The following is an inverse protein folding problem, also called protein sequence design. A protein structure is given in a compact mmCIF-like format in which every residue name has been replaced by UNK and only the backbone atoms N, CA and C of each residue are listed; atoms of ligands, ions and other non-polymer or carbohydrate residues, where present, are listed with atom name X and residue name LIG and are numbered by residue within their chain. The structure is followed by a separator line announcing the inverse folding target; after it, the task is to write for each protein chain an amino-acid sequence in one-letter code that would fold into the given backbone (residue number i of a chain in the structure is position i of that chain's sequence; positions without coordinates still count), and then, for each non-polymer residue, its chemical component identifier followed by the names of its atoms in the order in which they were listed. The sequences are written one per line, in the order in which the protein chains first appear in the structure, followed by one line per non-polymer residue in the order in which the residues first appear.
data_IF_736379084213
#
_entry.id   IF_736379084213
#
_cell.length_a   1.000
_cell.length_b   1.000
_cell.length_c   1.000
_cell.angle_alpha   90.00
_cell.angle_beta   90.00
_cell.angle_gamma   90.00
#
_symmetry.space_group_name_H-M   'P 1'
#
loop_
_entity.id
_entity.type
_entity.pdbx_description
1 polymer ?
#
# COMPACT_ATOMS: atom_id res chain seq x y z
N UNK A 1 -58.58 -4.36 11.49
CA UNK A 1 -58.18 -5.46 10.81
C UNK A 1 -57.01 -5.87 10.03
N UNK A 2 -56.29 -6.89 10.73
CA UNK A 2 -55.26 -7.80 10.74
C UNK A 2 -53.64 -6.70 10.37
N UNK A 3 -52.56 -6.55 11.18
CA UNK A 3 -52.18 -8.07 12.18
C UNK A 3 -51.43 -8.90 11.50
N UNK A 4 -49.93 -8.56 11.09
CA UNK A 4 -49.16 -9.74 10.66
C UNK A 4 -47.84 -9.97 11.57
N UNK A 5 -47.43 -9.51 13.04
CA UNK A 5 -46.23 -10.19 13.45
C UNK A 5 -46.68 -11.29 13.99
N UNK A 6 -45.38 -12.03 13.04
CA UNK A 6 -45.37 -13.73 13.68
C UNK A 6 -44.16 -13.63 14.03
N UNK A 7 -44.25 -13.86 15.18
CA UNK A 7 -42.44 -14.42 16.27
C UNK A 7 -42.71 -15.73 15.92
N UNK A 8 -41.18 -15.76 15.05
CA UNK A 8 -41.35 -17.35 15.43
C UNK A 8 -40.83 -17.85 16.83
N UNK A 9 -40.98 -19.45 18.15
CA UNK A 9 -40.79 -18.84 19.28
C UNK A 9 -38.86 -19.96 19.11
N UNK A 10 -38.25 -19.45 19.24
CA UNK A 10 -36.71 -19.95 19.61
C UNK A 10 -35.42 -19.04 19.23
N UNK A 11 -35.58 -18.33 20.28
CA UNK A 11 -33.91 -18.12 20.44
C UNK A 11 -32.67 -18.76 20.58
N UNK A 12 -32.04 -18.77 18.79
CA UNK A 12 -30.61 -19.23 18.87
C UNK A 12 -30.02 -18.17 17.79
N UNK A 13 -28.95 -17.24 18.44
CA UNK A 13 -28.27 -16.69 17.84
C UNK A 13 -27.37 -17.73 16.63
N UNK A 14 -27.30 -17.31 15.90
CA UNK A 14 -26.52 -17.83 14.42
C UNK A 14 -25.21 -16.83 13.98
N UNK A 15 -24.36 -16.63 14.33
CA UNK A 15 -23.05 -16.56 14.34
C UNK A 15 -21.86 -17.40 12.90
N UNK A 16 -22.43 -16.92 11.57
CA UNK A 16 -21.73 -17.30 10.85
C UNK A 16 -20.66 -16.55 9.58
N UNK A 17 -19.69 -16.81 9.84
CA UNK A 17 -18.83 -16.35 9.12
C UNK A 17 -18.58 -17.38 7.97
N UNK A 18 -18.41 -17.22 6.69
CA UNK A 18 -18.49 -18.35 5.80
C UNK A 18 -17.21 -17.70 4.65
N UNK A 19 -16.12 -18.97 5.06
CA UNK A 19 -14.99 -18.68 4.77
C UNK A 19 -15.12 -19.23 3.33
N UNK A 20 -14.01 -18.76 2.61
CA UNK A 20 -14.03 -19.45 1.11
C UNK A 20 -12.80 -20.34 1.95
N UNK A 21 -13.08 -21.63 0.94
CA UNK A 21 -12.12 -22.89 0.67
C UNK A 21 -10.76 -22.32 -0.22
N UNK A 22 -9.21 -22.78 0.46
CA UNK A 22 -8.41 -22.41 -0.10
C UNK A 22 -8.12 -24.37 -0.92
N UNK A 23 -8.27 -24.66 -1.84
CA UNK A 23 -7.72 -26.15 -2.59
C UNK A 23 -5.53 -26.28 -1.95
N UNK A 24 -5.72 -27.22 -1.35
CA UNK A 24 -4.34 -26.94 -1.33
C UNK A 24 -4.13 -28.04 -2.44
N UNK A 25 -2.96 -27.71 -3.04
CA UNK A 25 -2.42 -28.72 -4.07
C UNK A 25 -1.30 -29.65 -3.50
N UNK A 26 -1.16 -30.43 -3.44
CA UNK A 26 -0.15 -31.84 -2.98
C UNK A 26 1.26 -31.45 -3.44
N UNK A 27 1.51 -31.72 -1.87
CA UNK A 27 3.03 -31.70 -1.90
C UNK A 27 3.48 -32.70 -1.90
N UNK A 28 4.18 -33.85 -2.68
CA UNK A 28 4.81 -34.77 -2.73
C UNK A 28 6.02 -34.82 -2.41
N UNK A 29 6.48 -35.65 -1.21
CA UNK A 29 7.79 -35.90 -0.31
C UNK A 29 8.17 -37.12 -1.06
N UNK A 30 9.57 -36.34 -1.56
CA UNK A 30 10.25 -37.38 -2.16
C UNK A 30 11.40 -38.02 -0.86
N UNK A 31 11.17 -39.17 -0.24
CA UNK A 31 12.49 -39.53 0.64
C UNK A 31 12.89 -40.28 -0.49
N UNK A 32 14.33 -39.67 -0.75
CA UNK A 32 15.67 -40.77 -1.13
C UNK A 32 17.00 -40.55 -0.10
N UNK A 33 16.51 -41.91 0.68
CA UNK A 33 18.16 -42.58 1.40
C UNK A 33 19.05 -42.88 0.19
N UNK A 34 20.39 -42.46 0.54
CA UNK A 34 21.33 -43.18 -0.06
C UNK A 34 22.31 -42.84 1.00
N UNK A 35 22.93 -43.43 1.67
CA UNK A 35 24.08 -44.23 2.71
C UNK A 35 24.95 -44.08 1.20
N UNK A 36 26.44 -43.79 1.56
CA UNK A 36 28.25 -44.56 1.57
C UNK A 36 28.95 -44.20 2.12
N UNK A 37 30.02 -43.95 3.08
CA UNK A 37 31.25 -44.71 3.40
C UNK A 37 32.42 -43.41 3.16
N UNK A 38 33.06 -42.99 3.94
CA UNK A 38 34.40 -42.27 3.77
C UNK A 38 34.95 -42.63 5.06
N UNK A 39 36.33 -43.34 4.71
CA UNK A 39 37.16 -44.09 5.57
C UNK A 39 37.86 -42.91 7.08
N UNK A 40 37.94 -43.84 7.95
CA UNK A 40 38.96 -43.39 9.11
C UNK A 40 40.17 -42.92 9.10
N UNK A 41 40.61 -42.14 9.17
CA UNK A 41 42.24 -41.55 9.30
C UNK A 41 42.60 -41.08 10.77
N UNK A 42 43.28 -42.18 11.73
CA UNK A 42 43.56 -41.67 12.71
C UNK A 42 44.86 -40.94 13.41
N UNK A 43 44.53 -40.01 14.56
CA UNK A 43 45.68 -38.55 14.92
C UNK A 43 45.47 -38.51 16.29
N UNK A 44 45.62 -39.74 17.53
CA UNK A 44 46.14 -39.44 18.68
C UNK A 44 47.23 -38.23 19.08
N UNK A 45 47.42 -37.08 20.20
CA UNK A 45 47.94 -36.97 21.07
C UNK A 45 47.50 -36.27 22.19
N UNK A 46 48.31 -36.88 23.55
CA UNK A 46 47.74 -36.28 24.86
C UNK A 46 48.18 -35.33 25.49
N UNK A 47 47.34 -34.59 26.27
CA UNK A 47 47.85 -34.20 27.44
C UNK A 47 48.93 -33.20 28.14
N UNK A 48 48.49 -32.13 28.66
CA UNK A 48 48.63 -31.85 30.01
C UNK A 48 48.74 -30.08 30.55
N UNK A 49 48.04 -29.95 31.50
CA UNK A 49 48.03 -28.96 32.50
C UNK A 49 49.03 -27.78 32.63
N UNK A 50 48.58 -26.01 33.28
CA UNK A 50 49.24 -25.77 34.20
C UNK A 50 48.81 -24.46 34.25
N UNK A 51 48.30 -24.04 35.68
CA UNK A 51 47.60 -22.81 36.41
C UNK A 51 48.58 -21.84 36.55
N UNK A 52 48.40 -20.70 36.46
CA UNK A 52 48.68 -19.41 37.44
C UNK A 52 47.88 -18.42 37.08
N UNK A 53 47.31 -18.17 38.73
CA UNK A 53 46.43 -17.01 39.14
C UNK A 53 47.46 -15.73 39.18
N UNK A 54 46.24 -14.77 38.84
CA UNK A 54 46.97 -13.32 39.31
C UNK A 54 46.00 -12.57 39.53
N UNK A 55 45.40 -12.47 40.61
CA UNK A 55 44.66 -12.04 41.26
C UNK A 55 44.81 -10.03 40.83
N UNK A 56 43.88 -9.60 40.12
CA UNK A 56 43.90 -8.20 39.94
C UNK A 56 42.72 -7.36 39.80
N UNK A 57 42.44 -7.05 41.59
CA UNK A 57 41.04 -6.75 41.74
C UNK A 57 40.65 -5.05 40.99
N UNK A 58 40.16 -5.00 39.96
CA UNK A 58 39.16 -3.88 38.99
C UNK A 58 37.83 -3.70 39.00
N UNK A 59 36.55 -3.00 40.11
CA UNK A 59 35.70 -3.91 40.22
C UNK A 59 35.00 -2.90 38.46
N UNK A 60 34.00 -3.60 38.17
CA UNK A 60 33.08 -3.12 36.91
C UNK A 60 32.12 -2.20 37.37
N UNK A 61 32.40 -1.31 37.87
CA UNK A 61 31.54 -0.82 38.29
C UNK A 61 30.17 -0.60 36.64
N UNK A 62 28.91 -1.08 37.26
CA UNK A 62 27.76 -1.05 36.15
C UNK A 62 27.11 0.19 36.48
N UNK A 63 27.69 1.29 35.73
CA UNK A 63 27.14 2.47 35.62
C UNK A 63 25.81 2.08 34.91
N UNK A 64 24.67 2.14 35.33
CA UNK A 64 23.35 1.69 35.17
C UNK A 64 22.92 3.51 34.14
N UNK A 65 23.90 3.50 33.09
CA UNK A 65 23.05 4.66 32.35
C UNK A 65 21.43 4.79 32.58
N UNK A 66 21.05 5.57 33.12
CA UNK A 66 19.42 6.17 32.68
C UNK A 66 19.67 6.36 31.36
N UNK A 67 18.96 5.80 30.43
CA UNK A 67 18.98 5.73 29.31
C UNK A 67 17.49 6.41 29.02
N UNK A 68 16.96 7.25 29.23
CA UNK A 68 15.75 8.21 29.67
C UNK A 68 15.24 7.82 27.70
N UNK A 69 14.86 6.46 27.29
CA UNK A 69 14.05 6.08 26.47
C UNK A 69 12.58 7.06 27.11
N UNK A 70 13.10 8.20 26.56
CA UNK A 70 11.39 9.09 25.86
C UNK A 70 11.79 9.45 24.68
N UNK A 71 12.19 8.20 23.68
CA UNK A 71 12.11 8.26 22.33
C UNK A 71 10.09 8.77 22.48
N UNK A 72 9.61 9.65 22.94
CA UNK A 72 8.34 10.10 22.60
C UNK A 72 8.01 10.08 20.68
N UNK A 73 7.68 9.07 20.60
CA UNK A 73 6.79 8.61 19.12
C UNK A 73 5.96 10.49 19.44
N UNK A 74 6.82 11.29 19.20
CA UNK A 74 5.92 12.66 18.35
C UNK A 74 4.56 12.33 17.33
N UNK A 75 3.43 11.83 18.21
CA UNK A 75 2.03 11.33 17.40
C UNK A 75 1.67 12.16 17.20
N UNK A 76 1.79 13.90 17.57
CA UNK A 76 1.11 14.68 17.04
C UNK A 76 2.08 15.58 16.20
N UNK A 77 2.48 15.68 15.75
CA UNK A 77 2.62 17.09 15.07
C UNK A 77 1.66 17.33 14.46
N UNK A 78 0.92 18.70 14.53
CA UNK A 78 -0.49 19.31 14.02
C UNK A 78 0.49 19.54 12.22
N UNK A 79 -0.75 19.51 11.49
CA UNK A 79 -0.50 19.91 9.68
C UNK A 79 0.18 21.14 9.53
N UNK A 80 1.14 21.39 9.04
CA UNK A 80 1.91 22.60 8.98
C UNK A 80 1.55 22.57 6.91
N UNK A 81 0.75 23.88 6.92
CA UNK A 81 0.70 24.52 5.05
C UNK A 81 2.20 24.46 4.66
N UNK A 82 2.11 24.01 3.44
CA UNK A 82 1.28 23.35 3.12
C UNK A 82 1.34 22.05 3.23
N UNK A 83 0.68 21.07 2.92
CA UNK A 83 0.60 19.67 3.20
C UNK A 83 1.37 19.02 2.60
N UNK A 84 2.22 18.19 2.70
CA UNK A 84 3.35 17.24 2.38
C UNK A 84 3.26 15.66 2.81
N UNK A 85 3.45 14.59 1.54
CA UNK A 85 3.75 13.47 1.98
C UNK A 85 5.18 12.69 1.72
N UNK A 86 5.61 11.75 2.44
CA UNK A 86 6.54 10.96 2.29
C UNK A 86 6.68 9.79 1.23
N UNK A 87 5.59 8.91 1.66
CA UNK A 87 5.05 8.20 1.00
C UNK A 87 3.69 8.05 0.26
N UNK A 88 3.13 7.32 -0.74
CA UNK A 88 2.47 6.89 -1.21
C UNK A 88 1.73 5.38 -1.82
N UNK A 89 0.62 5.48 -1.85
CA UNK A 89 -0.19 4.57 -2.57
C UNK A 89 -0.49 4.65 -4.05
N UNK A 90 -0.44 3.44 -4.95
CA UNK A 90 -0.32 3.67 -6.14
C UNK A 90 -1.60 2.80 -7.11
N UNK A 91 -2.24 2.87 -7.85
CA UNK A 91 -2.89 2.15 -8.63
C UNK A 91 -2.98 2.93 -10.10
N UNK A 92 -3.35 1.49 -10.94
CA UNK A 92 -3.59 1.70 -12.31
C UNK A 92 -5.07 1.55 -12.35
N UNK A 93 -6.11 1.99 -13.63
CA UNK A 93 -6.80 1.32 -14.37
C UNK A 93 -7.30 2.03 -15.38
N UNK A 94 -7.47 1.08 -16.57
CA UNK A 94 -7.90 1.12 -17.65
C UNK A 94 -9.20 1.05 -17.91
N UNK A 95 -9.82 1.97 -18.96
CA UNK A 95 -10.57 1.92 -19.34
C UNK A 95 -10.33 2.70 -21.06
N UNK A 96 -11.72 1.69 -22.15
CA UNK A 96 -12.12 2.22 -23.19
C UNK A 96 -10.30 1.65 -23.82
N UNK A 97 -9.90 0.65 -23.37
CA UNK A 97 -8.13 0.42 -23.91
C UNK A 97 -8.25 -1.14 -24.21
N UNK A 98 -7.37 -1.47 -25.33
CA UNK A 98 -6.90 -3.13 -25.66
C UNK A 98 -5.63 -3.26 -24.43
N UNK A 99 -5.37 -4.19 -24.22
CA UNK A 99 -4.37 -5.06 -24.00
C UNK A 99 -3.48 -4.34 -22.98
N UNK A 100 -4.33 -3.14 -21.81
CA UNK A 100 -3.43 -2.25 -21.28
C UNK A 100 -2.59 -3.24 -20.41
N UNK A 101 -0.91 -2.40 -20.46
CA UNK A 101 -0.27 -2.97 -19.54
C UNK A 101 0.39 -1.85 -18.81
N UNK A 102 0.25 -1.88 -17.27
CA UNK A 102 0.92 -0.54 -16.34
C UNK A 102 2.24 -1.58 -15.88
N UNK A 103 3.47 -0.71 -15.99
CA UNK A 103 4.78 -1.08 -15.01
C UNK A 103 4.93 0.08 -14.15
N UNK A 104 4.61 -0.08 -12.87
CA UNK A 104 5.48 0.70 -11.70
C UNK A 104 6.71 0.15 -10.38
N UNK A 105 7.73 0.36 -10.28
CA UNK A 105 8.62 -0.22 -9.40
C UNK A 105 8.65 -1.53 -9.99
N UNK A 106 8.90 -1.86 -11.40
CA UNK A 106 9.33 -3.23 -12.01
C UNK A 106 8.20 -3.82 -11.97
N UNK A 107 7.07 -3.47 -11.37
CA UNK A 107 5.97 -4.70 -11.67
C UNK A 107 4.66 -4.37 -12.48
N UNK A 108 4.25 -5.26 -12.56
CA UNK A 108 2.66 -4.96 -12.74
C UNK A 108 1.70 -5.01 -12.04
N UNK A 109 1.16 -4.00 -12.18
CA UNK A 109 -0.08 -2.93 -11.77
C UNK A 109 -0.97 -3.34 -12.43
N UNK A 110 -1.16 -3.42 -14.21
CA UNK A 110 -1.95 -4.10 -14.48
C UNK A 110 -1.25 -4.73 -15.65
N UNK A 111 -1.85 -5.59 -16.63
CA UNK A 111 -1.58 -6.97 -16.94
C UNK A 111 -2.60 -7.46 -17.90
N UNK A 112 -3.30 -6.66 -18.54
CA UNK A 112 -4.55 -7.71 -19.30
C UNK A 112 -3.98 -7.76 -20.79
N UNK A 113 -4.60 -9.10 -21.43
CA UNK A 113 -3.75 -9.59 -22.68
C UNK A 113 -3.95 -8.36 -23.91
N UNK A 114 -3.69 -8.87 -24.83
CA UNK A 114 -3.59 -7.57 -26.12
C UNK A 114 -4.96 -8.02 -26.49
N UNK A 115 -5.97 -8.73 -26.78
CA UNK A 115 -6.96 -8.92 -27.46
C UNK A 115 -8.20 -9.46 -26.26
N UNK A 116 -7.75 -7.95 -25.25
CA UNK A 116 -9.32 -7.83 -24.00
C UNK A 116 -9.12 -6.39 -24.04
N UNK A 117 -10.60 -5.96 -24.36
CA UNK A 117 -11.39 -4.51 -24.49
C UNK A 117 -11.75 -4.07 -23.02
N UNK A 118 -11.01 -3.28 -22.27
CA UNK A 118 -11.64 -2.73 -21.36
C UNK A 118 -12.65 -2.07 -20.95
N UNK A 119 -14.02 -1.98 -20.63
CA UNK A 119 -15.51 -1.03 -20.51
C UNK A 119 -14.87 0.24 -20.11
N UNK A 120 -15.98 1.15 -20.63
CA UNK A 120 -15.39 2.69 -20.65
C UNK A 120 -15.24 3.44 -19.17
N UNK A 121 -15.34 3.83 -19.31
CA UNK A 121 -15.29 4.64 -17.82
C UNK A 121 -16.76 5.29 -17.43
N UNK A 122 -17.44 4.96 -16.38
CA UNK A 122 -18.91 5.69 -15.81
C UNK A 122 -18.94 7.08 -15.72
N UNK A 123 -18.31 8.13 -16.15
CA UNK A 123 -18.62 9.40 -16.07
C UNK A 123 -17.82 9.88 -14.66
N UNK A 124 -17.59 10.94 -14.27
CA UNK A 124 -16.84 11.51 -13.30
C UNK A 124 -16.99 10.89 -12.12
N UNK A 125 -17.69 10.51 -11.06
CA UNK A 125 -18.04 9.90 -9.71
C UNK A 125 -17.69 8.45 -10.28
N UNK A 126 -16.88 8.39 -10.98
CA UNK A 126 -16.35 6.74 -11.07
C UNK A 126 -14.79 6.87 -10.62
N UNK A 127 -14.47 7.80 -10.87
CA UNK A 127 -12.93 7.82 -10.54
C UNK A 127 -12.72 8.71 -9.00
N UNK A 128 -14.24 8.88 -8.24
CA UNK A 128 -13.85 8.90 -7.03
C UNK A 128 -14.13 7.93 -5.96
N UNK A 129 -14.56 6.50 -6.61
CA UNK A 129 -14.74 5.32 -6.22
C UNK A 129 -13.74 4.81 -6.54
N UNK A 130 -12.36 5.00 -7.01
CA UNK A 130 -11.49 3.94 -7.32
C UNK A 130 -10.31 4.84 -5.63
N UNK A 131 -9.75 3.70 -5.81
CA UNK A 131 -8.50 3.36 -4.41
C UNK A 131 -7.29 2.82 -4.92
N UNK A 132 -6.33 3.35 -4.37
CA UNK A 132 -4.96 2.39 -4.42
C UNK A 132 -4.57 1.48 -3.50
N UNK A 133 -4.06 0.72 -3.91
CA UNK A 133 -3.58 -0.77 -3.14
C UNK A 133 -2.11 -1.09 -3.05
N UNK A 134 -1.43 -0.29 -3.68
CA UNK A 134 -0.05 -0.74 -4.15
C UNK A 134 0.46 0.15 -3.01
N UNK A 135 1.49 0.08 -2.43
CA UNK A 135 2.20 0.81 -1.70
C UNK A 135 3.82 1.17 -2.05
N UNK A 136 4.42 2.40 -2.36
CA UNK A 136 5.85 2.61 -2.80
C UNK A 136 5.81 2.81 -1.46
N UNK A 137 7.94 2.85 -1.12
CA UNK A 137 8.43 3.37 -0.05
C UNK A 137 8.22 5.10 -0.17
N UNK A 138 9.36 5.63 0.49
CA UNK A 138 9.59 6.85 0.93
C UNK A 138 10.12 7.78 -0.30
N UNK A 139 10.44 7.18 -1.47
CA UNK A 139 10.97 7.51 -2.91
C UNK A 139 9.60 7.24 -4.47
N UNK A 140 9.72 7.90 -4.91
CA UNK A 140 9.13 7.25 -6.88
C UNK A 140 10.14 6.46 -7.17
N UNK A 141 9.74 5.31 -7.67
CA UNK A 141 10.41 4.17 -8.14
C UNK A 141 10.83 4.70 -9.51
N UNK A 142 11.38 4.07 -9.95
CA UNK A 142 10.93 4.36 -12.10
C UNK A 142 10.15 4.81 -12.20
N UNK A 143 9.75 5.83 -13.66
CA UNK A 143 8.87 6.04 -14.44
C UNK A 143 8.40 5.10 -14.49
N UNK A 144 6.45 5.02 -14.50
CA UNK A 144 5.47 4.67 -14.65
C UNK A 144 5.67 4.05 -16.18
N UNK A 145 5.84 2.79 -16.58
CA UNK A 145 5.47 2.83 -17.96
C UNK A 145 4.25 1.47 -18.49
N UNK A 146 3.63 2.69 -19.39
CA UNK A 146 2.16 2.22 -19.61
C UNK A 146 2.29 2.21 -21.49
N UNK A 147 1.28 0.97 -21.75
CA UNK A 147 1.37 0.61 -23.13
C UNK A 147 0.23 -0.04 -23.39
N UNK A 148 -0.92 0.38 -24.33
CA UNK A 148 -2.14 0.31 -25.14
C UNK A 148 -2.48 0.57 -25.80
N UNK A 149 -4.01 0.09 -26.77
CA UNK A 149 -4.11 0.15 -27.77
C UNK A 149 -5.13 1.27 -27.53
N UNK A 150 -5.57 2.08 -28.07
CA UNK A 150 -6.97 3.38 -28.10
C UNK A 150 -7.89 2.09 -28.77
N UNK A 151 -9.68 3.06 -28.65
CA UNK A 151 -10.44 1.79 -28.66
C UNK A 151 -10.70 1.76 -30.21
N UNK A 152 -9.85 2.71 -31.15
CA UNK A 152 -9.75 2.05 -32.54
C UNK A 152 -8.48 1.38 -32.77
N UNK A 153 -7.93 1.07 -31.77
CA UNK A 153 -7.05 -0.30 -32.18
C UNK A 153 -5.13 0.62 -32.37
N UNK A 154 -5.23 2.13 -32.40
CA UNK A 154 -3.97 2.88 -32.56
C UNK A 154 -2.88 2.03 -31.15
N UNK A 155 -1.75 1.67 -31.33
CA UNK A 155 -0.93 1.24 -30.54
C UNK A 155 0.07 2.39 -29.93
N UNK A 156 -0.25 2.26 -28.17
CA UNK A 156 0.42 4.00 -27.50
C UNK A 156 1.46 3.06 -26.18
N UNK A 157 2.33 3.90 -26.22
CA UNK A 157 3.14 3.59 -25.16
C UNK A 157 3.67 5.28 -24.71
N UNK A 158 3.88 5.49 -23.52
CA UNK A 158 4.36 6.30 -22.42
C UNK A 158 5.10 5.89 -21.22
N UNK A 159 5.96 6.81 -20.71
CA UNK A 159 6.73 7.02 -19.36
C UNK A 159 6.27 8.20 -18.54
N UNK A 160 5.79 7.78 -17.57
CA UNK A 160 5.27 8.96 -16.85
C UNK A 160 6.04 9.38 -15.40
N UNK A 161 7.02 10.22 -15.55
CA UNK A 161 7.50 10.40 -14.00
C UNK A 161 7.44 10.78 -12.76
N UNK A 162 6.80 10.34 -12.10
CA UNK A 162 5.75 10.67 -10.85
C UNK A 162 6.51 11.95 -10.12
N UNK A 163 7.75 11.25 -9.90
CA UNK A 163 9.12 12.47 -9.15
C UNK A 163 9.06 13.88 -9.68
N UNK A 164 8.60 14.20 -11.31
CA UNK A 164 8.62 15.22 -11.76
C UNK A 164 7.31 16.09 -11.45
N UNK A 165 6.15 14.98 -11.49
CA UNK A 165 4.84 15.27 -11.74
C UNK A 165 4.91 15.98 -9.89
N UNK A 166 5.18 15.18 -9.26
CA UNK A 166 4.79 15.36 -7.79
C UNK A 166 6.20 16.02 -6.83
N UNK A 167 7.18 16.83 -8.02
CA UNK A 167 8.93 17.15 -7.32
C UNK A 167 8.42 17.89 -5.38
N UNK A 168 7.61 18.65 -5.72
CA UNK A 168 7.71 19.51 -4.51
C UNK A 168 6.65 18.26 -2.74
N UNK A 169 6.42 17.46 -3.31
CA UNK A 169 5.83 16.26 -2.38
C UNK A 169 4.41 16.73 -1.22
N UNK A 170 3.80 18.02 -2.16
CA UNK A 170 2.61 18.73 -1.90
C UNK A 170 1.69 17.48 -1.69
N UNK A 171 0.44 17.42 -1.14
CA UNK A 171 -1.11 16.65 -1.21
C UNK A 171 -1.58 18.23 -2.11
N UNK A 172 -2.08 17.68 -3.28
CA UNK A 172 -3.15 18.28 -3.63
C UNK A 172 -4.95 17.68 -3.21
N UNK A 173 -5.60 18.84 -3.19
CA UNK A 173 -6.51 19.00 -2.61
C UNK A 173 -7.75 19.77 -2.30
N UNK A 174 -8.73 19.48 -2.62
CA UNK A 174 -10.23 20.64 -3.39
C UNK A 174 -10.58 21.16 -2.04
N UNK A 175 -10.34 21.59 -0.45
CA UNK A 175 -10.72 21.82 0.41
C UNK A 175 -10.00 22.93 0.75
N UNK A 176 -10.43 24.08 1.41
CA UNK A 176 -9.96 25.31 1.83
C UNK A 176 -9.33 24.59 3.16
N UNK A 177 -8.22 25.43 3.45
CA UNK A 177 -7.24 25.06 4.86
C UNK A 177 -7.66 25.26 5.97
N UNK A 178 -8.75 26.12 6.24
CA UNK A 178 -9.60 26.79 6.97
C UNK A 178 -10.61 25.84 7.54
N UNK A 179 -10.79 25.05 6.93
CA UNK A 179 -11.77 23.84 7.34
C UNK A 179 -10.97 22.25 7.41
N UNK A 180 -9.45 22.44 7.37
CA UNK A 180 -9.16 21.25 7.32
C UNK A 180 -8.55 20.95 9.32
N UNK A 181 -8.46 20.31 9.58
CA UNK A 181 -8.13 20.00 11.54
C UNK A 181 -7.05 20.59 11.72
N UNK A 182 -6.60 21.23 12.67
CA UNK A 182 -5.19 21.62 13.14
C UNK A 182 -4.54 20.51 13.34
N UNK A 183 -5.11 19.54 14.00
CA UNK A 183 -4.40 18.21 14.25
C UNK A 183 -4.73 17.10 13.77
N UNK A 184 -5.10 17.35 12.03
CA UNK A 184 -5.11 16.43 11.50
C UNK A 184 -3.56 15.53 11.01
N UNK A 185 -3.98 14.19 11.21
CA UNK A 185 -2.80 13.74 10.43
C UNK A 185 -3.02 13.00 8.95
N UNK A 186 -2.34 13.36 8.23
CA UNK A 186 -2.36 13.50 7.05
C UNK A 186 -1.89 11.78 6.35
N UNK A 187 -2.55 10.50 5.67
CA UNK A 187 -2.25 9.24 6.02
C UNK A 187 -1.24 9.53 4.21
N UNK A 188 -0.99 8.46 4.03
CA UNK A 188 0.17 8.72 2.42
C UNK A 188 -1.38 8.77 1.66
N UNK A 189 -1.26 9.25 0.30
CA UNK A 189 -2.18 10.22 -0.56
C UNK A 189 -2.09 8.61 -1.20
N UNK A 190 -3.13 8.42 -2.21
CA UNK A 190 -3.38 7.48 -2.91
C UNK A 190 -3.18 8.13 -4.63
N UNK A 191 -2.48 7.75 -5.45
CA UNK A 191 -2.02 8.32 -6.91
C UNK A 191 -2.47 7.17 -7.89
N UNK A 192 -3.37 7.72 -8.61
CA UNK A 192 -4.27 6.86 -9.46
C UNK A 192 -3.57 7.46 -11.12
N UNK A 193 -3.53 6.31 -11.53
CA UNK A 193 -3.01 6.09 -12.86
C UNK A 193 -4.52 6.10 -13.64
N UNK A 194 -4.78 6.46 -14.76
CA UNK A 194 -6.14 6.33 -15.72
C UNK A 194 -5.58 6.31 -16.87
N UNK A 195 -5.90 5.08 -17.83
CA UNK A 195 -5.94 5.03 -18.99
C UNK A 195 -7.11 4.69 -19.31
N UNK A 196 -7.73 6.06 -20.14
CA UNK A 196 -9.08 6.22 -20.89
C UNK A 196 -9.11 6.02 -22.71
N UNK A 197 -8.63 5.02 -23.41
CA UNK A 197 -8.97 5.53 -24.54
C UNK A 197 -7.31 6.27 -25.31
N UNK A 198 -7.96 7.46 -25.25
CA UNK A 198 -6.53 8.27 -25.84
C UNK A 198 -5.93 9.20 -24.74
N UNK A 199 -6.36 9.01 -23.60
CA UNK A 199 -6.20 10.05 -22.31
C UNK A 199 -5.02 8.84 -21.44
N UNK A 200 -4.43 9.61 -20.92
CA UNK A 200 -3.69 9.08 -19.80
C UNK A 200 -4.41 10.19 -18.53
N UNK A 201 -4.40 10.06 -17.37
CA UNK A 201 -4.34 11.03 -16.45
C UNK A 201 -4.17 10.53 -15.26
N UNK A 202 -3.48 11.73 -14.69
CA UNK A 202 -3.51 10.68 -13.11
C UNK A 202 -3.71 11.33 -12.04
N UNK A 203 -4.42 11.10 -11.15
CA UNK A 203 -5.38 11.67 -9.94
C UNK A 203 -4.83 11.42 -8.90
N UNK A 204 -4.46 12.53 -7.78
CA UNK A 204 -4.56 12.35 -6.24
C UNK A 204 -5.75 12.17 -5.47
N UNK A 205 -5.91 11.70 -4.08
CA UNK A 205 -6.62 11.21 -3.73
C UNK A 205 -6.01 11.06 -2.49
N UNK A 206 -6.20 12.05 -1.33
CA UNK A 206 -6.00 12.48 -0.30
C UNK A 206 -7.01 12.53 1.06
N UNK A 207 -6.65 12.19 2.33
CA UNK A 207 -7.56 11.55 3.17
C UNK A 207 -7.57 12.83 4.10
N UNK A 208 -8.49 14.15 3.79
CA UNK A 208 -7.95 15.15 4.47
C UNK A 208 -9.33 15.43 6.11
N UNK A 209 -8.46 15.25 6.75
CA UNK A 209 -9.55 15.51 8.11
C UNK A 209 -10.30 16.74 8.16
N UNK A 210 -11.52 17.35 8.04
CA UNK A 210 -11.74 18.38 8.47
C UNK A 210 -12.37 18.58 9.70
N UNK A 211 -12.13 20.25 10.07
CA UNK A 211 -12.96 20.68 11.81
C UNK A 211 -14.08 20.32 11.66
N UNK A 212 -15.26 20.30 10.84
CA UNK A 212 -16.87 19.67 10.90
C UNK A 212 -16.72 18.37 9.73
N UNK A 213 -18.46 18.07 10.33
CA UNK A 213 -18.13 16.99 9.20
C UNK A 213 -19.03 17.90 8.03
N UNK A 214 -18.32 17.55 6.80
CA UNK A 214 -18.66 18.19 5.49
C UNK A 214 -19.93 17.86 4.94
N UNK A 215 -20.88 16.64 5.43
CA UNK A 215 -22.33 16.53 5.32
C UNK A 215 -22.75 16.76 7.12
N UNK A 216 -23.43 17.86 7.02
CA UNK A 216 -23.98 18.23 8.52
C UNK A 216 -24.81 16.60 9.01
N UNK A 217 -25.62 16.42 7.91
CA UNK A 217 -26.71 15.50 8.40
C UNK A 217 -26.03 14.20 8.34
N UNK A 218 -24.60 13.69 7.84
CA UNK A 218 -23.71 12.49 8.24
C UNK A 218 -22.60 12.42 9.11
N UNK A 219 -22.54 12.37 10.08
CA UNK A 219 -21.41 12.69 11.12
C UNK A 219 -20.14 11.93 11.13
N UNK A 220 -20.17 10.70 9.90
CA UNK A 220 -19.19 10.37 9.66
C UNK A 220 -18.51 10.92 8.48
N UNK A 221 -18.93 12.06 7.80
CA UNK A 221 -18.31 12.78 6.94
C UNK A 221 -17.29 14.03 6.72
N UNK A 222 -16.13 13.19 8.39
CA UNK A 222 -15.56 14.63 8.63
C UNK A 222 -14.08 14.31 8.06
N UNK A 223 -14.32 13.71 6.65
CA UNK A 223 -13.12 13.43 6.19
C UNK A 223 -13.65 14.20 4.69
N UNK A 224 -12.91 14.75 3.89
CA UNK A 224 -12.54 14.56 2.57
C UNK A 224 -11.83 13.79 1.78
N UNK A 225 -12.36 13.50 0.74
CA UNK A 225 -11.47 11.84 -0.15
C UNK A 225 -11.77 11.71 -1.25
N UNK A 226 -12.23 13.44 -1.45
CA UNK A 226 -11.93 13.56 -3.27
C UNK A 226 -10.63 13.49 -3.87
N UNK A 227 -10.87 12.49 -5.18
CA UNK A 227 -9.87 12.46 -6.23
C UNK A 227 -9.72 14.05 -7.35
N UNK A 228 -8.45 14.53 -7.14
CA UNK A 228 -8.07 15.76 -8.13
C UNK A 228 -7.14 15.53 -9.08
N UNK A 229 -7.79 16.02 -10.04
CA UNK A 229 -6.58 15.95 -11.51
C UNK A 229 -5.09 16.80 -11.49
N UNK A 230 -4.34 15.83 -11.44
CA UNK A 230 -3.07 16.85 -11.36
C UNK A 230 -1.95 16.61 -12.72
N UNK A 231 -2.57 15.46 -13.09
CA UNK A 231 -1.53 15.47 -15.17
C UNK A 231 -2.78 14.76 -15.78
N UNK A 232 -2.46 15.29 -16.98
CA UNK A 232 -3.66 14.55 -18.45
C UNK A 232 -2.41 14.77 -19.68
N UNK A 233 -2.48 13.75 -20.51
CA UNK A 233 -2.05 13.84 -21.35
C UNK A 233 -2.80 12.90 -23.00
N UNK A 234 -3.64 13.42 -23.80
CA UNK A 234 -4.11 13.06 -25.00
C UNK A 234 -3.19 12.48 -26.02
N UNK A 235 -3.29 11.85 -27.24
CA UNK A 235 -3.03 11.20 -28.01
C UNK A 235 -3.80 10.67 -29.35
#
# INVERSE_FOLDING_TARGET
MTDKYKRDPDGQRQDGVSGYPIKAAGMEVFQGDACMSFPRIRGAIYIAIAALLCLLSGGCHTTVQNLASSGEVDRHRPNRFPLTFSAHNFSAYCFSAWGCKVIYDDMYVVRRPDNVLTGPLKGPDHVQQLDAVYTSGDNFPPPVVVTWRSRDGVPHKDSIDLDQIFRDRRIVHDVDEKKISEIAVIANPEILLIVDDRTLSIYMKAFIPLKEPGNPANRYSGMSQNSVLVYTKTY
#
